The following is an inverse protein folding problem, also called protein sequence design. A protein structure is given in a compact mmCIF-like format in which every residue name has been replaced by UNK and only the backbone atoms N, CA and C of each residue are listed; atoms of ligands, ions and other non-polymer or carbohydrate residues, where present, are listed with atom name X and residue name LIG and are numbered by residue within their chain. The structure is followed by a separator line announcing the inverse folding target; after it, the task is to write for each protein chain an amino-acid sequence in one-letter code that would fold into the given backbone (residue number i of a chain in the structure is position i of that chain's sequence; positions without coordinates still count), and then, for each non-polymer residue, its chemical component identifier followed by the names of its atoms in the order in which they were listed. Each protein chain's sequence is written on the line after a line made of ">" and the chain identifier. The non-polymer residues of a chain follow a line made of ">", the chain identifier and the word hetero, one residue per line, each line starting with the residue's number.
data_IF_507482804598
#
_entry.id   IF_507482804598
#
_cell.length_a   1.000
_cell.length_b   1.000
_cell.length_c   1.000
_cell.angle_alpha   90.00
_cell.angle_beta   90.00
_cell.angle_gamma   90.00
#
_symmetry.space_group_name_H-M   'P 1'
#
loop_
_entity.id
_entity.type
_entity.pdbx_description
1 polymer ?
#
# COMPACT_ATOMS: atom_id res chain seq x y z
N UNK A 1 10.77 36.21 -20.33
CA UNK A 1 9.87 35.59 -19.53
C UNK A 1 9.88 33.99 -19.43
N UNK A 2 9.90 32.98 -19.07
CA UNK A 2 9.42 31.58 -18.88
C UNK A 2 8.03 31.63 -17.95
N UNK A 3 7.19 30.66 -18.66
CA UNK A 3 5.84 30.58 -17.75
C UNK A 3 6.35 30.21 -17.12
N UNK A 4 6.12 30.03 -15.22
CA UNK A 4 6.13 29.22 -14.44
C UNK A 4 5.46 27.36 -15.13
N UNK A 5 6.47 26.35 -15.03
CA UNK A 5 5.87 25.04 -15.06
C UNK A 5 5.01 24.82 -14.29
N UNK A 6 3.97 24.27 -14.38
CA UNK A 6 2.86 23.75 -13.72
C UNK A 6 3.02 22.93 -13.35
N UNK A 7 3.32 22.88 -11.45
CA UNK A 7 3.56 21.90 -10.82
C UNK A 7 2.66 20.93 -10.67
N UNK A 8 3.35 19.57 -10.85
CA UNK A 8 2.68 18.52 -11.08
C UNK A 8 1.67 18.28 -9.88
N UNK A 9 0.64 18.36 -9.43
CA UNK A 9 -0.43 18.39 -8.35
C UNK A 9 0.37 16.76 -7.10
N UNK A 10 0.79 17.18 -6.06
CA UNK A 10 1.39 16.22 -5.14
C UNK A 10 0.23 15.00 -5.20
N UNK A 11 1.01 13.63 -5.66
CA UNK A 11 0.19 12.49 -5.27
C UNK A 11 -0.31 12.40 -4.26
N UNK A 12 -1.73 11.87 -3.98
CA UNK A 12 -2.61 11.21 -3.06
C UNK A 12 -2.00 10.75 -1.86
N UNK A 13 -0.75 9.65 -1.92
CA UNK A 13 -0.23 8.82 -1.47
C UNK A 13 1.08 10.15 -0.52
N UNK A 14 1.56 11.15 -0.94
CA UNK A 14 2.47 11.72 -0.26
C UNK A 14 1.60 12.90 0.84
N UNK A 15 1.81 12.68 2.39
CA UNK A 15 1.50 13.06 3.12
C UNK A 15 -0.21 13.20 3.25
N UNK A 16 -0.89 11.54 3.10
CA UNK A 16 -2.41 11.41 2.64
C UNK A 16 -3.20 11.76 4.13
N UNK A 17 -2.50 12.42 5.27
CA UNK A 17 -3.57 12.98 6.35
C UNK A 17 -3.70 14.51 6.21
N UNK A 18 -2.68 14.83 5.52
CA UNK A 18 -2.69 16.77 5.18
C UNK A 18 -1.69 17.26 6.80
N UNK A 19 -0.81 16.30 7.24
CA UNK A 19 -0.02 17.01 8.29
C UNK A 19 0.57 18.13 8.42
N UNK A 20 0.82 19.22 8.70
CA UNK A 20 1.70 20.32 8.44
C UNK A 20 3.21 19.93 9.02
N UNK A 21 4.02 20.81 8.38
CA UNK A 21 5.03 20.75 8.16
C UNK A 21 5.72 20.45 9.34
N UNK A 22 5.17 20.78 10.43
CA UNK A 22 5.75 21.19 11.64
C UNK A 22 5.36 19.73 12.42
N UNK A 23 4.38 19.17 11.82
CA UNK A 23 3.15 17.84 12.21
C UNK A 23 4.43 16.38 11.45
N UNK A 24 5.56 16.62 10.72
CA UNK A 24 6.03 15.56 9.75
C UNK A 24 7.81 16.06 10.83
N UNK A 25 7.86 14.98 11.45
CA UNK A 25 9.01 14.54 11.67
C UNK A 25 10.42 14.69 11.24
N UNK A 26 10.84 16.12 10.85
CA UNK A 26 12.09 16.17 9.89
C UNK A 26 13.38 16.02 10.60
N UNK A 27 14.06 15.57 10.15
CA UNK A 27 15.53 15.17 10.53
C UNK A 27 16.41 15.72 11.49
N UNK A 28 16.12 17.33 11.29
CA UNK A 28 16.24 18.46 12.03
C UNK A 28 15.54 18.82 13.39
N UNK A 29 14.54 17.72 13.54
CA UNK A 29 13.50 18.75 14.59
C UNK A 29 13.57 17.41 15.50
N UNK A 30 14.48 16.47 15.85
CA UNK A 30 14.36 15.66 17.20
C UNK A 30 14.54 16.09 18.81
N UNK A 31 14.19 17.66 18.32
CA UNK A 31 14.07 18.18 19.89
C UNK A 31 12.67 18.78 20.67
N UNK A 32 11.22 17.70 20.37
CA UNK A 32 10.32 17.94 21.09
C UNK A 32 9.84 16.61 21.31
N UNK A 33 9.72 16.41 22.82
CA UNK A 33 9.25 15.12 23.34
C UNK A 33 7.60 16.25 23.61
N UNK A 34 6.56 16.16 23.26
CA UNK A 34 5.46 15.91 23.40
C UNK A 34 4.98 14.64 24.37
N UNK A 35 4.51 14.55 25.28
CA UNK A 35 3.50 13.64 25.77
C UNK A 35 2.49 12.86 24.33
N UNK A 36 2.81 11.69 24.02
CA UNK A 36 1.97 11.41 22.59
C UNK A 36 0.78 10.25 23.68
N UNK A 37 -0.34 11.32 22.68
CA UNK A 37 -1.60 11.34 23.81
C UNK A 37 -2.39 9.60 23.77
N UNK A 38 -1.53 8.75 23.00
CA UNK A 38 -2.05 7.50 22.48
C UNK A 38 -0.69 6.38 22.97
N UNK A 39 -1.48 5.17 23.12
CA UNK A 39 -0.21 4.43 23.80
C UNK A 39 0.26 3.56 22.06
N UNK A 40 1.24 3.32 22.10
CA UNK A 40 2.03 2.60 21.03
C UNK A 40 1.13 1.28 20.68
N UNK A 41 -0.04 0.69 21.62
CA UNK A 41 -0.55 -0.56 20.91
C UNK A 41 -2.14 -0.04 20.86
N UNK A 42 -2.57 1.24 21.12
CA UNK A 42 -3.62 1.98 20.57
C UNK A 42 -2.99 2.51 18.79
N UNK A 43 -1.85 3.17 18.56
CA UNK A 43 -1.41 2.92 17.67
C UNK A 43 -1.91 2.03 16.29
N UNK A 44 -1.01 1.08 16.72
CA UNK A 44 -0.69 -0.38 16.00
C UNK A 44 -2.28 -0.79 16.35
N UNK A 45 -3.18 -0.97 16.93
CA UNK A 45 -4.47 -1.25 16.67
C UNK A 45 -5.22 -0.43 15.76
N UNK A 46 -5.10 0.57 15.54
CA UNK A 46 -5.94 1.30 14.55
C UNK A 46 -5.26 0.95 13.23
N UNK A 47 -3.68 1.50 12.97
CA UNK A 47 -3.48 0.30 11.71
C UNK A 47 -4.13 -0.94 11.21
N UNK A 48 -3.85 -1.90 12.35
CA UNK A 48 -4.15 -3.45 12.21
C UNK A 48 -5.50 -3.39 12.15
N UNK A 49 -6.83 -2.14 12.28
CA UNK A 49 -7.86 -2.26 12.29
C UNK A 49 -8.23 -2.00 10.47
N UNK A 50 -7.84 -1.03 10.33
CA UNK A 50 -7.78 -0.33 8.89
C UNK A 50 -7.37 -1.26 7.84
N UNK A 51 -6.13 -1.79 8.09
CA UNK A 51 -5.20 -2.97 7.21
C UNK A 51 -6.61 -4.18 6.86
N UNK A 52 -7.24 -4.46 8.20
CA UNK A 52 -8.13 -5.87 8.04
C UNK A 52 -9.09 -5.06 7.34
N UNK A 53 -9.66 -4.01 7.79
CA UNK A 53 -10.96 -3.37 6.91
C UNK A 53 -10.77 -3.41 5.03
N UNK A 54 -9.19 -3.05 4.80
CA UNK A 54 -8.80 -2.84 3.43
C UNK A 54 -8.65 -4.46 2.64
N UNK A 55 -8.13 -4.90 3.73
CA UNK A 55 -7.71 -6.83 3.51
C UNK A 55 -9.35 -7.15 2.87
N UNK A 56 -10.09 -6.76 3.83
CA UNK A 56 -11.49 -7.53 3.38
C UNK A 56 -12.06 -7.20 2.46
N UNK A 57 -12.39 -5.84 2.24
CA UNK A 57 -13.01 -5.63 0.92
C UNK A 57 -11.82 -5.65 -0.08
N UNK A 58 -10.78 -5.89 -0.69
CA UNK A 58 -9.66 -6.41 -1.91
C UNK A 58 -10.58 -7.94 -1.93
N UNK A 59 -10.25 -8.64 -0.83
CA UNK A 59 -10.57 -10.33 -0.65
C UNK A 59 -11.64 -10.61 -1.36
N UNK A 60 -12.87 -9.70 -0.86
CA UNK A 60 -14.33 -9.68 -1.45
C UNK A 60 -14.16 -9.93 -3.36
N UNK A 61 -13.60 -8.54 -3.15
CA UNK A 61 -13.63 -7.78 -4.56
C UNK A 61 -12.68 -8.65 -5.46
N UNK A 62 -11.89 -9.53 -5.20
CA UNK A 62 -10.99 -10.28 -5.95
C UNK A 62 -11.43 -11.51 -6.80
N UNK A 63 -12.66 -12.58 -6.12
CA UNK A 63 -13.07 -13.47 -6.61
C UNK A 63 -13.81 -12.55 -7.89
N UNK A 64 -14.64 -11.73 -7.84
CA UNK A 64 -15.71 -11.34 -8.86
C UNK A 64 -14.79 -10.66 -9.77
N UNK A 65 -13.51 -9.79 -9.49
CA UNK A 65 -12.39 -9.48 -10.36
C UNK A 65 -12.29 -10.67 -11.65
N UNK A 66 -11.50 -11.37 -10.70
CA UNK A 66 -10.96 -12.70 -11.70
C UNK A 66 -12.24 -13.48 -12.37
N UNK A 67 -12.49 -13.80 -12.13
CA UNK A 67 -14.08 -14.88 -12.71
C UNK A 67 -14.77 -14.11 -13.87
N UNK A 68 -15.14 -12.33 -13.67
CA UNK A 68 -15.47 -11.66 -14.86
C UNK A 68 -14.50 -11.54 -15.57
N UNK A 69 -13.16 -11.53 -15.00
CA UNK A 69 -12.58 -10.55 -15.88
C UNK A 69 -11.53 -11.73 -16.76
N UNK A 70 -11.52 -12.93 -16.52
CA UNK A 70 -10.79 -13.92 -17.43
C UNK A 70 -11.58 -14.96 -17.34
N UNK A 71 -12.50 -15.02 -17.03
CA UNK A 71 -13.76 -16.07 -17.09
C UNK A 71 -13.51 -18.02 -16.75
N UNK A 72 -12.31 -17.57 -15.60
CA UNK A 72 -11.91 -18.68 -14.64
C UNK A 72 -12.17 -18.39 -13.34
N UNK A 73 -12.07 -19.94 -12.63
CA UNK A 73 -12.13 -19.77 -10.96
C UNK A 73 -10.70 -19.54 -10.40
N UNK A 74 -11.28 -18.71 -9.69
CA UNK A 74 -10.36 -17.67 -8.63
C UNK A 74 -8.70 -18.41 -7.98
N UNK A 75 -9.02 -19.63 -7.88
CA UNK A 75 -8.14 -20.71 -7.45
C UNK A 75 -7.01 -21.29 -8.59
N UNK A 76 -7.37 -21.74 -9.51
CA UNK A 76 -6.87 -21.61 -10.87
C UNK A 76 -6.28 -20.83 -11.07
N UNK A 77 -7.09 -19.57 -11.35
CA UNK A 77 -5.92 -18.25 -11.87
C UNK A 77 -4.56 -17.65 -11.05
N UNK A 78 -5.11 -17.91 -9.30
CA UNK A 78 -4.34 -17.65 -8.68
C UNK A 78 -2.98 -17.98 -8.60
N UNK A 79 -3.20 -19.50 -9.18
CA UNK A 79 -1.75 -20.37 -9.01
C UNK A 79 -1.49 -20.73 -10.24
N UNK A 80 -1.67 -19.96 -11.05
CA UNK A 80 -1.53 -20.08 -12.41
C UNK A 80 -0.19 -18.73 -12.31
N UNK A 81 -0.94 -17.39 -11.84
CA UNK A 81 -0.23 -16.24 -11.62
C UNK A 81 0.80 -16.31 -10.77
N UNK A 82 0.55 -16.61 -9.56
CA UNK A 82 1.56 -16.58 -8.50
C UNK A 82 2.90 -16.18 -8.31
N UNK A 83 3.87 -17.04 -9.59
CA UNK A 83 4.54 -16.89 -9.86
C UNK A 83 5.30 -15.35 -10.43
N UNK A 84 4.52 -14.87 -10.76
CA UNK A 84 4.60 -13.65 -11.22
C UNK A 84 4.55 -12.34 -10.25
N UNK A 85 5.73 -11.69 -10.02
CA UNK A 85 5.80 -10.33 -9.12
C UNK A 85 6.51 -9.53 -9.93
N UNK A 86 6.34 -8.59 -9.73
CA UNK A 86 6.12 -6.91 -9.52
C UNK A 86 7.75 -6.15 -8.79
N UNK A 87 8.34 -7.40 -8.30
CA UNK A 87 9.84 -6.78 -7.28
C UNK A 87 10.81 -5.97 -7.69
N UNK A 88 10.72 -5.29 -9.07
CA UNK A 88 12.01 -4.70 -9.22
C UNK A 88 11.00 -2.96 -8.96
N UNK A 89 9.40 -3.33 -8.58
CA UNK A 89 9.12 -1.86 -8.27
C UNK A 89 7.93 -1.48 -7.50
N UNK A 90 7.23 -3.57 -6.81
CA UNK A 90 6.85 -3.63 -5.95
C UNK A 90 7.25 -3.87 -4.85
N UNK A 91 6.81 -4.31 -3.07
CA UNK A 91 7.83 -4.66 -1.97
C UNK A 91 7.87 -6.45 -2.43
N UNK A 92 9.09 -6.34 -2.07
CA UNK A 92 9.69 -7.39 -2.00
C UNK A 92 9.02 -8.55 -0.48
N UNK A 93 8.03 -9.11 -0.32
CA UNK A 93 7.26 -9.26 0.64
C UNK A 93 7.55 -10.67 1.02
N UNK A 94 8.15 -11.24 1.92
CA UNK A 94 8.81 -12.74 2.58
C UNK A 94 7.98 -13.76 2.99
N UNK A 95 6.70 -13.60 1.81
CA UNK A 95 5.81 -14.18 1.89
C UNK A 95 4.87 -14.80 1.39
N UNK A 96 3.96 -15.36 0.68
CA UNK A 96 2.90 -15.50 -0.77
C UNK A 96 1.14 -15.31 0.00
N UNK A 97 0.54 -14.86 -0.44
CA UNK A 97 -1.09 -14.35 -0.20
C UNK A 97 -1.43 -16.02 0.70
N UNK A 98 -1.99 -15.39 1.26
CA UNK A 98 -2.60 -16.43 2.49
C UNK A 98 -1.78 -17.15 3.21
N UNK A 99 0.00 -16.89 3.38
CA UNK A 99 0.67 -17.78 3.92
C UNK A 99 1.30 -17.11 5.22
N UNK A 100 1.54 -17.59 6.33
CA UNK A 100 2.47 -16.99 7.45
C UNK A 100 3.60 -16.18 7.33
N UNK A 101 3.60 -14.89 7.92
CA UNK A 101 5.46 -14.74 8.13
C UNK A 101 6.07 -15.91 8.60
N UNK A 102 7.14 -15.94 8.63
CA UNK A 102 8.00 -16.73 9.22
C UNK A 102 8.45 -15.76 10.54
N UNK A 103 8.23 -16.87 11.74
CA UNK A 103 8.51 -16.36 12.85
C UNK A 103 10.17 -15.68 13.17
N UNK A 104 11.20 -16.30 12.41
CA UNK A 104 12.29 -15.62 12.56
C UNK A 104 12.52 -14.12 11.78
N UNK A 105 11.64 -14.20 10.84
CA UNK A 105 11.52 -12.42 10.21
C UNK A 105 11.17 -11.88 11.04
N UNK A 106 9.61 -12.12 11.43
CA UNK A 106 9.24 -11.29 12.78
C UNK A 106 10.02 -10.94 13.76
N UNK A 107 10.70 -11.78 14.68
CA UNK A 107 11.56 -11.57 15.42
C UNK A 107 12.76 -10.82 15.19
N UNK A 108 13.17 -10.46 14.31
CA UNK A 108 14.01 -9.08 13.62
C UNK A 108 13.56 -7.91 13.24
N UNK A 109 11.94 -7.77 13.50
CA UNK A 109 12.14 -6.54 13.12
C UNK A 109 12.32 -5.32 14.29
N UNK A 110 12.15 -4.14 14.38
CA UNK A 110 11.77 -2.94 15.19
C UNK A 110 10.67 -2.23 14.53
N UNK A 111 10.18 -1.77 15.70
CA UNK A 111 8.81 -1.03 15.29
C UNK A 111 8.58 0.35 14.37
N UNK A 112 9.88 1.18 14.87
CA UNK A 112 10.03 2.08 14.13
C UNK A 112 10.79 1.81 12.68
N UNK A 113 11.87 1.21 12.66
CA UNK A 113 11.92 0.57 11.05
C UNK A 113 10.74 -0.05 9.90
N UNK A 114 9.85 -1.15 11.10
CA UNK A 114 8.69 -1.21 10.46
C UNK A 114 7.59 -0.56 10.15
N UNK A 115 7.27 0.67 10.99
CA UNK A 115 6.68 1.88 10.13
C UNK A 115 6.81 2.42 9.45
N UNK A 116 8.00 2.76 9.16
CA UNK A 116 8.82 3.26 7.85
C UNK A 116 9.15 2.59 6.25
N UNK A 117 9.15 1.42 6.54
CA UNK A 117 8.76 0.27 5.70
C UNK A 117 7.72 0.17 5.23
N UNK A 118 6.50 0.11 6.28
CA UNK A 118 4.97 0.01 5.98
C UNK A 118 4.55 1.25 4.86
N UNK A 119 4.85 1.64 5.45
CA UNK A 119 4.71 3.75 4.86
C UNK A 119 5.34 3.31 3.63
N UNK A 120 6.28 2.86 3.18
CA UNK A 120 6.92 3.18 1.59
C UNK A 120 6.39 1.83 0.75
N UNK A 121 6.23 0.93 1.51
CA UNK A 121 5.46 -0.53 0.62
C UNK A 121 3.70 0.05 0.42
N UNK A 122 3.32 0.88 1.54
CA UNK A 122 1.56 1.46 1.31
C UNK A 122 2.19 2.50 0.09
N UNK A 123 2.97 3.38 -0.17
CA UNK A 123 2.89 4.20 -0.94
C UNK A 123 3.45 3.86 -2.49
N UNK A 124 3.95 2.52 -2.54
CA UNK A 124 4.37 1.86 -3.73
C UNK A 124 3.44 0.81 -4.37
N UNK A 125 2.09 0.50 -3.23
CA UNK A 125 0.79 -0.39 -3.91
C UNK A 125 0.23 1.11 -4.40
N UNK A 126 0.23 2.23 -3.71
CA UNK A 126 -0.73 3.38 -4.11
C UNK A 126 -0.86 3.75 -5.62
N UNK A 127 1.12 3.82 -6.12
CA UNK A 127 1.73 3.96 -7.12
C UNK A 127 0.71 3.08 -8.54
N UNK A 128 0.49 1.73 -7.73
CA UNK A 128 0.22 0.76 -8.73
C UNK A 128 -1.48 0.79 -8.99
N UNK A 129 -2.41 0.81 -7.72
CA UNK A 129 -3.41 1.12 -7.77
C UNK A 129 -4.25 2.43 -8.31
N UNK A 130 -3.67 3.18 -8.36
CA UNK A 130 -3.82 4.64 -8.82
C UNK A 130 -3.58 4.39 -10.30
N UNK A 131 -2.56 3.94 -10.73
CA UNK A 131 -2.58 3.54 -12.28
C UNK A 131 -3.64 2.41 -13.01
N UNK A 132 -4.04 1.68 -11.82
CA UNK A 132 -5.32 0.70 -12.18
C UNK A 132 -6.74 1.33 -12.34
N UNK A 133 -6.91 2.21 -11.46
CA UNK A 133 -8.17 2.66 -11.15
C UNK A 133 -8.13 4.00 -12.37
N UNK A 134 -7.53 4.67 -12.84
CA UNK A 134 -7.22 5.38 -13.70
C UNK A 134 -7.49 5.01 -14.68
N UNK A 135 -6.95 3.65 -14.82
CA UNK A 135 -7.01 2.69 -16.72
C UNK A 135 -8.71 2.16 -16.82
N UNK A 136 -9.29 1.83 -15.76
CA UNK A 136 -9.83 1.41 -15.68
C UNK A 136 -11.36 2.14 -15.95
N UNK A 137 -11.60 3.30 -14.96
CA UNK A 137 -11.96 4.43 -15.57
C UNK A 137 -11.89 5.16 -17.04
N UNK A 138 -10.95 5.10 -17.58
CA UNK A 138 -10.56 5.71 -18.85
C UNK A 138 -11.14 4.63 -19.96
N UNK A 139 -11.01 3.50 -19.71
CA UNK A 139 -11.62 2.94 -20.45
C UNK A 139 -13.03 2.15 -20.25
N UNK A 140 -13.72 2.53 -19.23
CA UNK A 140 -14.76 2.57 -18.91
C UNK A 140 -15.15 1.11 -18.70
N UNK A 141 -14.10 0.66 -18.09
CA UNK A 141 -14.56 -0.91 -17.47
C UNK A 141 -15.33 -0.98 -16.25
N UNK A 142 -16.25 -2.01 -15.99
CA UNK A 142 -16.88 -1.86 -15.00
C UNK A 142 -16.14 -1.62 -13.36
N UNK A 143 -15.45 -2.32 -13.28
CA UNK A 143 -14.74 -2.21 -11.73
C UNK A 143 -13.86 -1.03 -11.57
N UNK A 144 -13.85 -0.04 -12.12
CA UNK A 144 -13.28 1.38 -11.82
C UNK A 144 -13.96 1.98 -10.34
N UNK A 145 -14.83 1.52 -10.20
CA UNK A 145 -15.22 1.79 -8.39
C UNK A 145 -14.83 1.01 -7.58
N UNK A 146 -14.15 -0.07 -8.01
CA UNK A 146 -14.02 -1.43 -6.86
C UNK A 146 -12.66 -0.66 -6.27
N UNK A 147 -11.78 -0.49 -7.60
CA UNK A 147 -10.21 -0.13 -7.56
C UNK A 147 -10.56 1.30 -6.83
N UNK A 148 -10.90 2.55 -7.48
CA UNK A 148 -11.37 3.51 -6.72
C UNK A 148 -11.50 3.01 -5.20
N UNK A 149 -11.85 2.66 -4.36
CA UNK A 149 -12.49 2.06 -3.11
C UNK A 149 -11.11 1.61 -2.40
N UNK A 150 -10.54 0.77 -3.75
CA UNK A 150 -9.35 0.46 -2.48
C UNK A 150 -8.22 1.01 -2.20
N UNK A 151 -8.13 1.89 -3.56
CA UNK A 151 -7.42 3.15 -3.28
C UNK A 151 -7.65 3.89 -2.39
N UNK A 152 -8.99 4.05 -2.15
CA UNK A 152 -9.38 5.21 -0.81
C UNK A 152 -8.88 4.36 0.50
N UNK A 153 -9.44 2.89 0.60
CA UNK A 153 -9.04 2.42 1.73
C UNK A 153 -7.20 2.24 2.09
N UNK A 154 -6.52 2.33 1.18
CA UNK A 154 -5.12 2.04 1.35
C UNK A 154 -4.97 3.52 1.56
N UNK A 155 -5.52 4.54 1.42
CA UNK A 155 -5.04 5.92 1.91
C UNK A 155 -5.41 5.95 3.27
N UNK A 156 -6.47 5.38 3.85
CA UNK A 156 -6.94 5.36 4.95
C UNK A 156 -5.41 4.71 5.88
N UNK A 157 -5.17 3.45 6.06
CA UNK A 157 -4.57 2.80 6.26
C UNK A 157 -2.90 3.92 6.31
N UNK A 158 -2.79 4.44 5.08
CA UNK A 158 -1.38 4.88 4.98
C UNK A 158 -1.23 6.08 5.99
N UNK A 159 -2.25 6.70 5.86
CA UNK A 159 -2.84 7.91 6.80
C UNK A 159 -2.52 7.71 8.33
N UNK A 160 -2.91 6.31 8.64
CA UNK A 160 -3.02 6.01 10.20
C UNK A 160 -1.29 5.48 10.68
N UNK A 161 -1.30 4.76 9.54
CA UNK A 161 0.97 4.64 9.73
C UNK A 161 1.68 6.23 9.70
N UNK A 162 1.39 7.58 9.43
CA UNK A 162 1.81 8.32 8.83
C UNK A 162 1.70 9.13 10.66
N UNK A 163 0.35 8.64 11.10
CA UNK A 163 0.02 9.71 11.95
C UNK A 163 0.73 8.71 13.24
N UNK A 164 0.95 7.28 13.17
CA UNK A 164 2.43 6.83 14.17
C UNK A 164 3.04 6.94 14.32
N UNK A 165 4.35 7.31 12.95
CA UNK A 165 5.16 7.96 12.83
C UNK A 165 5.46 9.09 13.54
N UNK A 166 4.58 10.18 13.07
CA UNK A 166 4.50 11.31 14.43
C UNK A 166 4.90 11.41 15.22
N UNK A 167 3.78 10.06 16.18
CA UNK A 167 3.69 10.31 17.65
C UNK A 167 4.79 9.71 17.94
N UNK A 168 5.13 8.78 17.12
CA UNK A 168 6.85 7.94 17.69
C UNK A 168 8.09 8.79 17.28
N UNK A 169 7.75 9.90 16.82
CA UNK A 169 8.86 10.45 16.54
C UNK A 169 10.16 9.58 15.51
N UNK A 170 9.13 8.94 14.78
CA UNK A 170 9.51 8.12 12.92
C UNK A 170 9.93 9.11 11.69
N UNK A 171 11.06 9.24 11.48
CA UNK A 171 10.93 9.69 10.17
C UNK A 171 10.79 9.02 9.20
N UNK A 172 9.75 9.39 8.27
CA UNK A 172 9.88 8.39 7.04
C UNK A 172 11.39 8.26 5.77
N UNK A 173 10.64 6.98 5.10
CA UNK A 173 12.01 6.86 4.11
C UNK A 173 11.73 8.30 2.87
N UNK A 174 12.29 8.33 2.20
CA UNK A 174 12.13 9.46 1.30
C UNK A 174 10.69 8.81 0.31
N UNK A 175 9.46 9.97 -0.16
CA UNK A 175 8.19 9.58 -0.67
C UNK A 175 8.95 8.84 -1.58
N UNK A 176 7.79 7.91 -2.19
CA UNK A 176 7.82 7.08 -3.16
C UNK A 176 7.51 8.32 -4.73
N UNK A 177 8.31 8.40 -5.64
CA UNK A 177 7.98 8.83 -6.88
C UNK A 177 6.81 7.45 -7.57
N UNK A 178 6.21 8.36 -8.12
CA UNK A 178 5.23 7.47 -9.37
C UNK A 178 6.04 7.05 -10.38
N UNK A 179 7.53 7.74 -10.58
CA UNK A 179 7.49 7.03 -11.89
C UNK A 179 8.65 5.36 -11.58
N UNK A 180 8.33 5.68 -10.31
CA UNK A 180 9.12 4.07 -9.48
C UNK A 180 8.07 2.49 -10.53
N UNK A 181 7.29 2.86 -10.83
CA UNK A 181 6.34 2.38 -11.91
C UNK A 181 6.44 2.69 -13.43
N UNK A 182 7.41 2.40 -14.02
CA UNK A 182 8.03 2.40 -15.79
C UNK A 182 6.90 2.32 -16.51
N UNK A 183 6.93 2.92 -17.35
CA UNK A 183 6.28 2.64 -18.69
C UNK A 183 5.82 1.76 -19.49
N UNK A 184 6.77 0.46 -18.82
CA UNK A 184 6.51 -0.67 -19.71
C UNK A 184 5.26 -1.66 -18.96
N UNK A 185 5.13 -1.21 -17.61
CA UNK A 185 3.79 -1.64 -16.75
C UNK A 185 2.63 -0.76 -16.82
N UNK A 186 2.87 0.87 -17.25
CA UNK A 186 1.72 1.74 -17.09
C UNK A 186 1.22 1.69 -18.99
N UNK A 187 1.69 1.53 -19.80
CA UNK A 187 1.40 1.29 -20.88
C UNK A 187 1.17 0.09 -21.58
N UNK A 188 0.90 -1.31 -20.72
CA UNK A 188 1.56 -2.65 -21.64
C UNK A 188 0.09 -2.80 -22.71
N UNK A 189 0.68 -3.56 -23.96
CA UNK A 189 0.36 -4.01 -24.81
C UNK A 189 -1.07 -5.01 -25.16
N UNK A 190 -2.39 -4.21 -25.04
CA UNK A 190 -3.53 -4.91 -24.60
C UNK A 190 -3.81 -4.87 -23.41
N UNK A 191 -5.02 -4.90 -23.67
CA UNK A 191 -6.21 -5.46 -22.79
C UNK A 191 -5.90 -6.67 -21.73
N UNK A 192 -5.71 -7.89 -22.16
CA UNK A 192 -5.14 -8.60 -21.91
C UNK A 192 -3.79 -8.77 -20.66
N UNK A 193 -2.86 -8.01 -20.85
CA UNK A 193 -1.83 -8.23 -20.12
C UNK A 193 -2.15 -6.89 -19.66
N UNK A 194 -3.04 -5.95 -19.31
CA UNK A 194 -3.34 -4.63 -18.43
C UNK A 194 -3.95 -5.75 -17.78
N UNK A 195 -5.21 -6.18 -17.67
CA UNK A 195 -5.59 -7.26 -16.76
C UNK A 195 -4.96 -8.35 -15.82
N UNK A 196 -4.08 -8.80 -16.73
CA UNK A 196 -2.92 -9.60 -15.30
C UNK A 196 -2.34 -8.53 -14.73
N UNK A 197 -1.46 -7.27 -14.77
CA UNK A 197 -1.21 -6.25 -14.12
C UNK A 197 -1.87 -6.18 -13.08
N UNK A 198 -2.74 -6.07 -13.16
CA UNK A 198 -3.72 -5.16 -12.50
C UNK A 198 -4.18 -6.17 -11.60
N UNK A 199 -4.82 -7.48 -11.68
CA UNK A 199 -4.32 -8.68 -10.67
C UNK A 199 -2.87 -8.94 -10.12
N UNK A 200 -2.19 -8.68 -10.48
CA UNK A 200 -0.94 -8.93 -9.86
C UNK A 200 -0.69 -7.59 -8.93
N UNK A 201 -1.07 -6.39 -9.03
CA UNK A 201 -0.87 -5.05 -8.06
C UNK A 201 -2.13 -5.30 -7.55
N UNK A 202 -3.53 -6.23 -7.58
CA UNK A 202 -4.13 -5.94 -6.12
C UNK A 202 -4.21 -7.04 -5.62
N UNK A 203 -3.43 -8.53 -5.92
CA UNK A 203 -2.84 -9.62 -5.20
C UNK A 203 -1.43 -9.14 -4.53
N UNK A 204 -0.46 -8.56 -5.10
CA UNK A 204 0.49 -7.86 -4.25
C UNK A 204 -0.16 -7.34 -2.69
N UNK A 205 -0.79 -5.92 -3.26
CA UNK A 205 -1.43 -5.35 -1.87
C UNK A 205 -2.02 -6.31 -1.29
N UNK A 206 -3.19 -6.59 -1.21
CA UNK A 206 -3.84 -7.79 -0.03
C UNK A 206 -2.49 -8.75 0.36
N UNK A 207 -1.13 -9.15 -0.40
CA UNK A 207 -0.17 -9.97 0.74
C UNK A 207 0.42 -9.23 1.30
N UNK A 208 0.58 -7.73 0.96
CA UNK A 208 0.97 -6.56 1.70
C UNK A 208 0.71 -6.42 3.03
N UNK A 209 -1.08 -6.24 2.63
CA UNK A 209 -1.81 -6.17 3.86
C UNK A 209 -2.13 -7.03 5.13
N UNK A 210 -1.71 -8.54 4.64
CA UNK A 210 -1.98 -9.67 5.30
C UNK A 210 -0.52 -9.95 5.92
N UNK A 211 0.75 -9.06 5.54
CA UNK A 211 1.92 -8.82 6.53
C UNK A 211 2.16 -7.79 7.11
N UNK A 212 1.53 -6.58 7.05
CA UNK A 212 1.22 -5.66 7.70
C UNK A 212 0.68 -6.23 8.94
N UNK A 213 -0.69 -6.64 8.84
CA UNK A 213 -1.12 -7.20 10.07
C UNK A 213 -0.41 -7.74 10.92
N UNK A 214 -0.20 -9.15 10.32
CA UNK A 214 0.67 -10.14 10.98
C UNK A 214 2.04 -9.51 11.82
N UNK A 215 2.76 -8.53 11.26
CA UNK A 215 3.83 -7.94 11.48
C UNK A 215 3.53 -6.66 12.75
N UNK A 216 2.61 -6.16 12.78
CA UNK A 216 1.82 -5.53 14.08
C UNK A 216 1.50 -6.30 14.74
N UNK A 217 0.49 -7.13 14.65
CA UNK A 217 0.04 -8.00 15.54
C UNK A 217 1.42 -8.65 16.26
N UNK A 218 2.67 -8.88 15.79
CA UNK A 218 3.27 -9.81 16.43
C UNK A 218 4.37 -8.74 17.79
N UNK A 219 4.16 -7.14 17.33
CA UNK A 219 4.58 -6.28 18.28
C UNK A 219 3.23 -5.56 19.44
N UNK A 220 1.90 -5.94 19.40
CA UNK A 220 1.27 -5.86 20.15
C UNK A 220 1.22 -7.13 21.43
N UNK A 221 1.72 -8.43 21.02
CA UNK A 221 1.59 -9.27 21.79
C UNK A 221 3.38 -9.79 22.72
N UNK A 222 4.31 -8.42 22.51
CA UNK A 222 5.15 -8.32 23.28
C UNK A 222 5.23 -7.40 24.59
#
# INVERSE_FOLDING_TARGET
>A
MAAPTPTRPQPKWVNPCGLSKDQVVSEQELEYQGESAASVADLIQRIVTLSKNALDHAVEFRVQYVEETFQKDYEEHHNMWKIYKYHEWLPAIPKELGENVKKEHLQKQKLDVALKDIYKYLQMYAVGLEQVAMDQKQNRNKFYLDFERQEHLLRNVLCEVQVAMAEQGVVQHPDVSPDIMTDTYRKPNGESIRNVRDWVILREYMNGLEYIIQLLDHFSQQ
#
